data_IF_615744760080
#
_entry.id   IF_615744760080
#
_cell.length_a   1.000
_cell.length_b   1.000
_cell.length_c   1.000
_cell.angle_alpha   90.00
_cell.angle_beta   90.00
_cell.angle_gamma   90.00
#
_symmetry.space_group_name_H-M   'P 1'
#
loop_
_entity.id
_entity.type
_entity.pdbx_description
1 polymer ?
#
# COMPACT_ATOMS: atom_id res chain seq x y z
N UNK A 1 -32.29 23.02 35.88
CA UNK A 1 -31.31 23.30 34.31
C UNK A 1 -31.76 23.97 33.63
N UNK A 2 -33.76 23.92 33.41
CA UNK A 2 -33.81 25.39 32.54
C UNK A 2 -33.66 26.31 33.42
N UNK A 3 -33.63 27.00 34.43
CA UNK A 3 -33.78 28.48 35.11
C UNK A 3 -31.86 28.80 34.51
N UNK A 4 -31.11 28.10 34.22
CA UNK A 4 -29.72 28.79 33.63
C UNK A 4 -30.00 28.64 32.56
N UNK A 5 -30.17 27.85 31.60
CA UNK A 5 -30.41 28.24 30.03
C UNK A 5 -30.94 29.81 29.95
N UNK A 6 -32.42 29.39 30.79
CA UNK A 6 -33.04 30.86 30.64
C UNK A 6 -32.08 32.10 30.48
N UNK A 7 -31.39 32.22 31.74
CA UNK A 7 -30.47 32.91 32.01
C UNK A 7 -28.66 33.09 31.09
N UNK A 8 -28.59 31.93 30.16
CA UNK A 8 -27.68 32.03 29.43
C UNK A 8 -28.45 32.93 28.54
N UNK A 9 -30.21 32.35 27.90
CA UNK A 9 -30.71 33.36 26.56
C UNK A 9 -30.96 34.77 26.54
N UNK A 10 -30.92 34.77 28.06
CA UNK A 10 -30.77 36.90 28.41
C UNK A 10 -29.26 37.07 27.80
N UNK A 11 -28.49 36.76 28.80
CA UNK A 11 -27.20 36.83 28.42
C UNK A 11 -26.73 36.99 26.86
N UNK A 12 -27.09 36.01 26.12
CA UNK A 12 -26.44 36.08 24.51
C UNK A 12 -27.50 37.13 23.74
N UNK A 13 -28.35 37.54 24.69
CA UNK A 13 -29.85 37.83 23.58
C UNK A 13 -30.38 37.15 22.13
N UNK A 14 -30.50 35.60 22.91
CA UNK A 14 -31.25 34.65 22.05
C UNK A 14 -32.47 34.00 22.69
N UNK A 15 -33.53 33.95 21.86
CA UNK A 15 -34.07 33.14 22.53
C UNK A 15 -34.45 31.62 23.64
N UNK A 16 -34.78 31.68 24.77
CA UNK A 16 -34.77 29.97 24.92
C UNK A 16 -34.79 28.90 24.02
N UNK A 17 -35.26 28.71 22.93
CA UNK A 17 -35.45 27.88 22.37
C UNK A 17 -34.90 27.58 21.72
N UNK A 18 -33.56 28.90 21.16
CA UNK A 18 -32.55 28.59 20.27
C UNK A 18 -31.23 27.92 20.80
N UNK A 19 -31.27 27.98 22.39
CA UNK A 19 -30.82 27.48 23.38
C UNK A 19 -31.14 25.58 23.94
N UNK A 20 -31.97 25.69 23.28
CA UNK A 20 -32.45 23.95 23.32
C UNK A 20 -32.83 23.43 22.21
N UNK A 21 -32.70 23.76 21.08
CA UNK A 21 -33.29 23.40 20.07
C UNK A 21 -32.65 22.23 19.92
N UNK A 22 -32.89 21.25 19.41
CA UNK A 22 -32.24 19.99 19.03
C UNK A 22 -32.14 20.09 17.31
N UNK A 23 -32.53 20.81 16.81
CA UNK A 23 -32.04 20.89 15.68
C UNK A 23 -31.41 22.01 15.19
N UNK A 24 -30.19 21.87 14.48
CA UNK A 24 -29.26 22.63 14.09
C UNK A 24 -29.63 23.48 13.03
N UNK A 25 -29.19 24.70 13.14
CA UNK A 25 -29.22 26.18 11.75
C UNK A 25 -28.96 25.32 10.39
N UNK A 26 -30.17 25.98 9.81
CA UNK A 26 -29.72 25.32 7.92
C UNK A 26 -28.41 25.71 7.68
N UNK A 27 -27.64 26.43 7.83
CA UNK A 27 -26.17 26.47 7.57
C UNK A 27 -25.17 25.29 8.12
N UNK A 28 -25.51 24.37 9.04
CA UNK A 28 -25.24 23.54 9.69
C UNK A 28 -25.66 21.91 9.57
N UNK A 29 -27.09 21.77 8.19
CA UNK A 29 -27.56 20.96 7.95
C UNK A 29 -26.41 20.16 7.50
N UNK A 30 -25.68 20.57 6.80
CA UNK A 30 -24.48 19.44 6.00
C UNK A 30 -23.82 19.15 7.29
N UNK A 31 -23.41 19.62 7.94
CA UNK A 31 -22.25 19.02 8.92
C UNK A 31 -23.02 18.06 10.07
N UNK A 32 -24.35 17.76 10.22
CA UNK A 32 -25.07 16.89 10.74
C UNK A 32 -25.22 15.92 9.66
N UNK A 33 -25.34 15.66 8.65
CA UNK A 33 -25.02 14.75 7.49
C UNK A 33 -23.94 14.34 7.46
N UNK A 34 -22.72 15.36 7.55
CA UNK A 34 -21.21 14.96 7.47
C UNK A 34 -20.92 13.82 8.47
N UNK A 35 -21.24 14.25 9.80
CA UNK A 35 -20.84 13.88 10.81
C UNK A 35 -21.60 12.16 10.91
N UNK A 36 -23.05 12.51 10.20
CA UNK A 36 -23.97 10.68 10.78
C UNK A 36 -22.79 9.70 9.02
N UNK A 37 -22.34 10.66 8.26
CA UNK A 37 -21.54 9.80 7.33
C UNK A 37 -21.12 8.48 7.96
N UNK A 38 -20.70 7.75 7.24
CA UNK A 38 -20.26 6.49 7.76
C UNK A 38 -18.71 6.42 7.75
N UNK A 39 -18.32 7.22 6.49
CA UNK A 39 -17.01 7.11 6.08
C UNK A 39 -16.08 8.36 6.90
N UNK A 40 -16.41 9.29 7.85
CA UNK A 40 -16.16 10.25 8.77
C UNK A 40 -16.15 9.49 10.15
N UNK A 41 -17.32 8.80 10.30
CA UNK A 41 -17.07 8.06 11.88
C UNK A 41 -16.28 6.83 11.38
N UNK A 42 -15.99 6.38 10.37
CA UNK A 42 -14.97 5.40 10.31
C UNK A 42 -13.51 5.89 10.23
N UNK A 43 -13.45 6.96 10.34
CA UNK A 43 -12.13 7.66 9.90
C UNK A 43 -11.14 7.78 11.13
N UNK A 44 -9.55 7.30 11.15
CA UNK A 44 -9.24 7.19 12.93
C UNK A 44 -8.54 8.94 12.93
N UNK A 45 -9.22 9.37 12.98
CA UNK A 45 -8.56 10.85 13.18
C UNK A 45 -7.75 10.67 14.44
N UNK A 46 -7.68 10.31 15.31
CA UNK A 46 -6.60 9.84 16.53
C UNK A 46 -5.25 9.19 16.08
N UNK A 47 -5.18 8.40 15.31
CA UNK A 47 -4.36 8.44 14.68
C UNK A 47 -3.46 9.27 13.54
N UNK A 48 -4.07 10.62 13.08
CA UNK A 48 -3.54 11.62 12.39
C UNK A 48 -3.21 12.59 13.48
N UNK A 49 -3.50 12.09 14.78
CA UNK A 49 -3.13 12.92 15.44
C UNK A 49 -3.95 14.44 16.09
N UNK A 50 -5.31 13.21 14.70
CA UNK A 50 -6.72 15.12 15.29
C UNK A 50 -7.48 14.50 16.57
N UNK A 51 -7.00 15.01 17.59
CA UNK A 51 -8.03 14.74 19.03
C UNK A 51 -9.61 15.15 18.47
N UNK A 52 -10.71 15.14 18.74
CA UNK A 52 -11.88 15.30 18.65
C UNK A 52 -12.49 16.49 19.01
N UNK A 53 -11.62 16.74 19.84
CA UNK A 53 -11.63 18.32 20.81
C UNK A 53 -11.06 19.19 19.66
N UNK A 54 -10.15 19.14 18.83
CA UNK A 54 -9.51 19.83 17.70
C UNK A 54 -10.60 19.75 15.96
N UNK A 55 -10.84 18.56 16.26
CA UNK A 55 -11.67 18.35 14.70
C UNK A 55 -12.89 19.76 16.03
N UNK A 56 -13.65 19.57 16.58
CA UNK A 56 -14.60 20.01 17.04
C UNK A 56 -14.34 21.45 17.06
N UNK A 57 -13.00 21.69 17.40
CA UNK A 57 -12.34 22.98 17.24
C UNK A 57 -12.85 23.48 16.04
N UNK A 58 -12.51 23.22 14.97
CA UNK A 58 -12.54 23.76 13.59
C UNK A 58 -14.14 23.75 13.22
N UNK A 59 -14.94 22.74 13.53
CA UNK A 59 -16.26 23.26 13.30
C UNK A 59 -17.24 24.25 14.20
N UNK A 60 -16.40 24.20 15.52
CA UNK A 60 -17.03 25.36 16.19
C UNK A 60 -16.43 27.00 15.83
N UNK A 61 -15.91 26.98 15.22
CA UNK A 61 -14.75 28.41 15.12
C UNK A 61 -15.31 28.97 13.80
N UNK A 62 -15.34 28.21 12.45
CA UNK A 62 -15.56 28.50 11.38
C UNK A 62 -16.54 27.00 10.62
N UNK A 63 -17.82 27.05 11.13
CA UNK A 63 -18.75 25.71 11.18
C UNK A 63 -19.05 25.55 10.20
N UNK A 64 -19.61 26.62 9.03
CA UNK A 64 -19.79 26.83 7.47
C UNK A 64 -18.52 26.42 6.68
N UNK A 65 -17.02 26.36 6.83
CA UNK A 65 -16.32 26.26 6.22
C UNK A 65 -15.80 24.96 6.51
N UNK A 66 -16.18 24.53 7.91
CA UNK A 66 -15.73 23.16 7.82
C UNK A 66 -16.90 21.71 7.44
N UNK A 67 -18.32 22.36 7.48
CA UNK A 67 -19.08 22.04 6.74
C UNK A 67 -19.08 22.06 5.42
N UNK A 68 -18.34 23.20 5.11
CA UNK A 68 -18.36 22.83 2.78
C UNK A 68 -17.07 22.05 2.84
N UNK A 69 -16.19 21.77 3.56
CA UNK A 69 -14.82 20.66 3.51
C UNK A 69 -15.27 19.61 3.38
N UNK A 70 -15.92 19.33 4.19
CA UNK A 70 -16.34 17.87 4.95
C UNK A 70 -17.32 17.62 3.81
N UNK A 71 -18.52 18.40 2.92
CA UNK A 71 -19.21 18.07 2.53
C UNK A 71 -18.50 17.52 1.01
N UNK A 72 -17.94 18.37 0.62
CA UNK A 72 -16.61 18.24 -0.48
C UNK A 72 -16.49 16.68 -0.96
N UNK A 73 -15.45 16.17 0.42
CA UNK A 73 -14.92 15.26 0.70
C UNK A 73 -16.13 13.74 0.83
N UNK A 74 -17.32 14.32 1.20
CA UNK A 74 -18.56 12.99 1.12
C UNK A 74 -18.66 12.99 -0.38
N UNK A 75 -19.06 14.50 -0.76
CA UNK A 75 -19.55 14.77 -2.42
C UNK A 75 -18.85 13.78 -2.95
N UNK A 76 -17.07 14.03 -3.20
CA UNK A 76 -16.22 13.40 -3.96
C UNK A 76 -16.07 11.88 -3.68
N UNK A 77 -16.01 11.49 -2.48
CA UNK A 77 -16.22 9.99 -2.47
C UNK A 77 -17.69 9.35 -3.17
N UNK A 78 -18.76 9.97 -2.60
CA UNK A 78 -20.00 9.49 -3.38
C UNK A 78 -19.96 9.82 -4.85
N UNK A 79 -19.44 10.64 -6.05
CA UNK A 79 -19.49 10.88 -7.30
C UNK A 79 -18.80 9.79 -7.74
N UNK A 80 -17.06 9.18 -6.95
CA UNK A 80 -16.35 8.06 -7.60
C UNK A 80 -16.71 7.14 -6.75
N UNK A 81 -17.91 6.75 -6.61
CA UNK A 81 -18.50 5.49 -5.80
C UNK A 81 -17.76 4.50 -4.85
N UNK A 82 -17.01 5.41 -4.31
CA UNK A 82 -15.31 4.89 -3.57
C UNK A 82 -15.91 4.14 -2.15
N UNK A 83 -15.95 2.77 -2.37
CA UNK A 83 -16.29 1.89 -1.42
C UNK A 83 -15.91 2.13 -0.29
N UNK A 84 -16.44 1.80 1.12
CA UNK A 84 -16.09 2.25 2.79
C UNK A 84 -14.50 1.58 2.97
N UNK A 85 -14.25 0.26 2.12
CA UNK A 85 -13.26 -0.68 2.37
C UNK A 85 -11.81 0.23 1.63
N UNK A 86 -12.09 0.81 0.84
CA UNK A 86 -11.29 1.25 0.19
C UNK A 86 -10.84 2.48 0.78
N UNK A 87 -11.53 3.29 1.33
CA UNK A 87 -11.37 4.49 1.72
C UNK A 87 -10.50 3.88 2.81
N UNK A 88 -10.94 3.20 3.67
CA UNK A 88 -10.18 2.47 4.98
C UNK A 88 -8.47 1.90 4.37
N UNK A 89 -8.70 1.27 3.35
CA UNK A 89 -7.29 1.45 2.59
C UNK A 89 -6.48 2.17 2.07
N UNK A 90 -6.75 3.46 1.78
CA UNK A 90 -6.48 4.50 1.57
C UNK A 90 -6.16 5.41 2.53
N UNK A 91 -6.67 5.40 3.64
CA UNK A 91 -6.11 5.60 4.64
C UNK A 91 -4.66 5.14 5.71
N UNK A 92 -4.98 3.68 5.67
CA UNK A 92 -4.16 3.06 5.98
C UNK A 92 -2.83 2.82 5.09
N UNK A 93 -3.07 3.37 4.01
CA UNK A 93 -1.65 3.39 3.08
C UNK A 93 -1.37 5.01 3.64
N UNK A 94 -1.99 6.06 3.90
CA UNK A 94 -1.82 7.33 3.97
C UNK A 94 -1.06 7.33 5.16
N UNK A 95 -1.46 6.79 6.48
CA UNK A 95 -0.41 6.43 7.85
C UNK A 95 0.61 5.79 7.52
N UNK A 96 0.82 5.07 6.78
CA UNK A 96 1.93 4.02 6.58
C UNK A 96 3.14 5.46 5.86
N UNK A 97 2.33 5.85 5.53
CA UNK A 97 3.00 6.79 3.69
C UNK A 97 4.08 8.15 4.97
N UNK A 98 3.06 8.90 6.06
CA UNK A 98 3.53 9.56 6.89
C UNK A 98 4.41 9.20 7.87
N UNK A 99 4.22 7.59 8.29
CA UNK A 99 5.37 7.44 9.07
C UNK A 99 6.30 6.71 8.27
N UNK A 100 6.63 6.76 6.98
CA UNK A 100 7.93 6.40 6.29
C UNK A 100 7.94 4.62 6.27
N UNK A 101 6.65 4.38 6.46
CA UNK A 101 6.64 2.49 6.67
C UNK A 101 7.37 2.15 7.55
N UNK A 102 7.91 2.80 8.58
CA UNK A 102 8.58 2.00 9.90
C UNK A 102 7.94 2.59 11.11
N UNK A 103 8.11 1.42 12.11
CA UNK A 103 7.29 1.75 13.11
C UNK A 103 8.08 0.38 14.34
N UNK A 104 9.30 1.66 14.68
CA UNK A 104 10.24 0.87 15.71
C UNK A 104 9.27 0.25 16.88
N UNK A 105 7.85 0.53 17.65
CA UNK A 105 7.31 -0.28 18.26
C UNK A 105 7.16 -1.58 18.17
N UNK A 106 7.21 -2.25 16.77
CA UNK A 106 7.28 -3.25 16.29
C UNK A 106 8.05 -4.13 16.14
N UNK A 107 9.36 -3.31 15.53
CA UNK A 107 10.99 -3.89 15.50
C UNK A 107 11.29 -4.40 16.72
N UNK A 108 10.97 -3.32 18.16
CA UNK A 108 11.33 -3.94 19.43
C UNK A 108 10.43 -4.74 20.01
N UNK A 109 9.45 -5.31 19.87
CA UNK A 109 8.67 -6.74 20.39
C UNK A 109 8.97 -7.39 19.65
N UNK A 110 9.40 -7.63 18.31
CA UNK A 110 10.01 -8.59 17.48
C UNK A 110 11.34 -9.14 17.98
N UNK A 111 12.09 -8.37 18.16
CA UNK A 111 13.56 -8.35 19.21
C UNK A 111 13.10 -9.02 20.58
N UNK A 112 12.29 -8.29 20.74
CA UNK A 112 11.87 -9.08 22.32
C UNK A 112 11.74 -10.12 22.31
N UNK A 113 10.52 -10.52 21.49
CA UNK A 113 10.02 -12.32 21.29
C UNK A 113 10.82 -13.11 20.61
N UNK A 114 11.87 -12.59 19.99
CA UNK A 114 12.97 -13.79 19.44
C UNK A 114 13.76 -13.70 20.77
N UNK A 115 14.44 -12.77 21.40
CA UNK A 115 15.09 -13.17 22.63
C UNK A 115 14.40 -14.04 23.81
N UNK A 116 12.91 -13.87 24.33
CA UNK A 116 12.36 -14.57 24.93
C UNK A 116 12.38 -16.08 24.61
N UNK A 117 11.52 -16.20 23.46
CA UNK A 117 11.54 -17.74 23.22
C UNK A 117 12.31 -18.05 22.15
N UNK A 118 13.66 -17.88 21.44
CA UNK A 118 14.97 -18.36 21.25
C UNK A 118 15.41 -19.21 21.82
N UNK A 119 15.53 -19.05 23.04
CA UNK A 119 16.24 -20.16 23.95
C UNK A 119 15.47 -21.29 24.68
N UNK A 120 14.23 -20.73 24.49
CA UNK A 120 12.86 -22.21 25.23
C UNK A 120 12.93 -22.63 23.79
N UNK A 121 13.02 -22.87 22.80
CA UNK A 121 12.55 -23.47 21.55
C UNK A 121 13.74 -23.37 20.64
N UNK A 122 14.93 -23.71 21.27
CA UNK A 122 16.64 -23.50 20.41
C UNK A 122 16.71 -22.83 19.08
N UNK A 123 16.51 -21.61 18.97
CA UNK A 123 16.48 -20.83 17.93
C UNK A 123 16.89 -19.34 18.21
N UNK A 124 17.90 -19.43 18.86
CA UNK A 124 18.45 -18.58 19.35
C UNK A 124 19.85 -17.86 18.06
N UNK A 125 20.72 -19.07 17.90
CA UNK A 125 21.83 -19.17 17.30
C UNK A 125 20.92 -19.49 15.52
N UNK A 126 20.14 -19.79 15.00
CA UNK A 126 19.73 -20.21 14.49
C UNK A 126 19.38 -18.94 13.16
N UNK A 127 20.28 -18.92 12.06
CA UNK A 127 19.94 -18.37 11.21
C UNK A 127 18.56 -17.46 10.44
N UNK A 128 17.28 -18.69 10.69
CA UNK A 128 16.11 -18.73 10.32
C UNK A 128 15.70 -19.80 11.57
N UNK A 129 14.53 -19.05 11.75
CA UNK A 129 13.34 -19.73 12.59
C UNK A 129 12.43 -20.76 11.58
N UNK A 130 12.76 -22.21 12.26
CA UNK A 130 12.00 -23.13 11.53
C UNK A 130 11.05 -23.29 11.16
N UNK A 131 10.35 -23.37 10.49
CA UNK A 131 8.66 -23.58 9.87
C UNK A 131 8.00 -24.40 11.21
N UNK A 132 8.54 -25.82 11.34
CA UNK A 132 8.12 -26.77 12.43
C UNK A 132 8.35 -25.45 14.02
N UNK A 133 9.30 -25.04 14.12
CA UNK A 133 9.31 -23.96 15.08
C UNK A 133 7.89 -22.84 15.82
N UNK A 134 7.82 -22.28 14.61
CA UNK A 134 6.37 -21.13 14.22
C UNK A 134 5.46 -21.96 14.30
N UNK A 135 4.99 -23.29 13.82
CA UNK A 135 4.11 -23.77 14.44
C UNK A 135 4.26 -24.56 16.03
N UNK A 136 4.62 -24.95 16.36
CA UNK A 136 5.25 -25.10 17.70
C UNK A 136 5.28 -24.15 18.92
N UNK A 137 5.05 -22.91 18.39
CA UNK A 137 4.73 -21.83 19.10
C UNK A 137 3.85 -21.91 19.28
N UNK A 138 3.02 -21.49 17.94
CA UNK A 138 1.20 -21.41 18.16
C UNK A 138 0.54 -22.88 18.74
N UNK A 139 1.10 -23.81 19.00
CA UNK A 139 0.27 -24.82 19.71
C UNK A 139 0.54 -24.77 21.37
N UNK A 140 1.72 -24.79 21.54
CA UNK A 140 2.04 -24.66 22.75
C UNK A 140 2.03 -23.78 23.85
N UNK A 141 2.00 -22.06 23.28
CA UNK A 141 1.81 -21.00 23.93
C UNK A 141 0.63 -20.60 23.48
N UNK A 142 0.31 -20.42 22.83
CA UNK A 142 -1.38 -20.15 22.09
C UNK A 142 -2.34 -21.24 21.69
N UNK A 143 -2.07 -22.16 22.33
CA UNK A 143 -3.44 -23.32 22.16
C UNK A 143 -3.94 -23.29 20.71
N UNK A 144 -2.83 -23.03 20.22
CA UNK A 144 -3.40 -23.40 18.57
C UNK A 144 -3.69 -25.02 17.82
N UNK A 145 -4.77 -24.79 16.94
CA UNK A 145 -4.61 -26.65 16.09
C UNK A 145 -4.56 -25.76 14.55
N UNK A 146 -3.61 -26.54 14.32
CA UNK A 146 -3.16 -25.98 12.91
C UNK A 146 -3.45 -27.31 11.81
N UNK A 147 -4.17 -26.80 10.94
CA UNK A 147 -4.69 -27.70 9.65
C UNK A 147 -4.59 -27.18 7.94
N UNK A 148 -3.92 -28.65 7.34
CA UNK A 148 -3.18 -28.29 6.22
C UNK A 148 -4.24 -28.77 5.05
N UNK A 149 -4.93 -29.33 5.74
CA UNK A 149 -5.37 -30.64 4.76
C UNK A 149 -7.21 -30.12 4.59
N UNK A 150 -7.67 -29.22 5.22
CA UNK A 150 -9.21 -28.95 5.25
C UNK A 150 -9.79 -28.14 4.33
N UNK A 151 -8.73 -27.06 3.61
CA UNK A 151 -9.36 -26.02 3.05
C UNK A 151 -9.18 -26.05 1.57
N UNK A 152 -8.37 -26.89 1.15
CA UNK A 152 -7.97 -27.71 -0.17
C UNK A 152 -9.13 -28.95 -0.76
N UNK A 153 -9.98 -29.33 0.39
CA UNK A 153 -11.13 -30.10 0.06
C UNK A 153 -12.65 -29.29 -0.46
N UNK A 154 -12.58 -28.09 -0.25
CA UNK A 154 -13.65 -26.98 -0.44
C UNK A 154 -12.94 -26.26 -1.89
N UNK A 155 -14.01 -26.53 -2.91
CA UNK A 155 -13.82 -25.62 -4.20
C UNK A 155 -13.99 -23.83 -4.23
N UNK A 156 -14.83 -23.74 -3.10
CA UNK A 156 -14.90 -22.30 -2.58
C UNK A 156 -14.08 -21.61 -2.19
N UNK A 157 -13.31 -22.24 -0.72
CA UNK A 157 -12.47 -21.97 -0.21
C UNK A 157 -10.71 -22.28 -0.53
N UNK A 158 -10.87 -22.99 -1.63
CA UNK A 158 -9.74 -23.16 -2.61
C UNK A 158 -8.49 -21.72 -2.47
N UNK A 159 -8.87 -21.03 -2.90
CA UNK A 159 -8.26 -19.58 -2.94
C UNK A 159 -8.13 -18.44 -2.01
N UNK A 160 -8.43 -18.87 -0.62
CA UNK A 160 -7.87 -18.48 0.79
C UNK A 160 -6.44 -19.01 0.72
N UNK A 161 -5.70 -18.63 1.44
CA UNK A 161 -3.85 -18.98 2.16
C UNK A 161 -4.20 -19.59 3.41
N UNK A 162 -5.29 -19.19 3.73
CA UNK A 162 -5.23 -19.19 5.66
C UNK A 162 -7.08 -19.13 5.77
N UNK A 163 -7.23 -19.54 6.90
CA UNK A 163 -8.85 -19.64 7.77
C UNK A 163 -8.49 -19.44 8.79
N UNK A 164 -8.70 -18.87 9.63
CA UNK A 164 -9.20 -18.66 10.84
C UNK A 164 -10.15 -18.69 11.59
N UNK A 165 -10.66 -20.16 12.25
CA UNK A 165 -11.87 -20.20 13.18
C UNK A 165 -11.28 -19.97 14.57
N UNK A 166 -11.80 -18.75 15.42
CA UNK A 166 -11.38 -18.10 16.65
C UNK A 166 -11.84 -18.96 17.99
N UNK A 167 -11.82 -18.99 19.03
CA UNK A 167 -12.06 -20.16 20.25
C UNK A 167 -10.83 -19.94 21.31
N UNK A 168 -11.42 -20.99 22.42
CA UNK A 168 -10.64 -20.87 23.41
C UNK A 168 -9.51 -21.71 22.98
N UNK A 169 -9.45 -22.70 21.64
CA UNK A 169 -8.70 -22.91 21.00
C UNK A 169 -8.68 -22.92 19.83
N UNK A 170 -7.91 -22.04 19.51
CA UNK A 170 -7.90 -21.34 17.79
C UNK A 170 -7.59 -22.75 16.90
N UNK A 171 -8.50 -22.29 15.63
CA UNK A 171 -8.07 -23.60 14.85
C UNK A 171 -7.43 -22.81 13.41
N UNK A 172 -6.27 -22.74 13.04
CA UNK A 172 -5.67 -22.46 11.77
C UNK A 172 -5.89 -23.37 10.54
N UNK A 173 -6.76 -23.54 10.05
CA UNK A 173 -6.55 -23.74 8.07
C UNK A 173 -5.74 -23.38 7.46
N UNK A 174 -4.80 -24.02 7.35
CA UNK A 174 -3.91 -23.46 5.79
C UNK A 174 -3.92 -24.63 4.40
N UNK A 175 -3.77 -23.63 3.14
CA UNK A 175 -4.04 -24.07 1.88
C UNK A 175 -2.68 -25.02 2.15
N UNK A 176 -2.99 -26.23 1.81
CA UNK A 176 -1.82 -27.00 1.40
C UNK A 176 -0.54 -26.78 -0.24
N UNK A 177 -1.68 -25.83 -1.01
CA UNK A 177 -0.61 -25.66 -2.61
C UNK A 177 0.22 -24.67 -2.18
N UNK A 178 0.51 -24.01 -0.90
CA UNK A 178 1.25 -22.98 -0.67
C UNK A 178 2.47 -23.41 -0.52
N UNK A 179 3.61 -22.53 -1.03
CA UNK A 179 5.11 -22.96 -0.56
C UNK A 179 5.42 -22.90 0.47
N UNK A 180 6.15 -23.61 1.44
CA UNK A 180 6.97 -23.03 2.83
C UNK A 180 6.93 -21.93 3.40
N UNK A 181 7.69 -21.29 2.19
CA UNK A 181 8.04 -19.40 2.63
C UNK A 181 6.54 -19.00 2.95
N UNK A 182 5.40 -19.25 2.35
CA UNK A 182 4.16 -18.68 2.63
C UNK A 182 3.17 -19.10 3.61
N UNK A 183 3.72 -20.22 3.95
CA UNK A 183 3.20 -20.73 5.45
C UNK A 183 4.19 -20.26 6.95
N UNK A 184 5.57 -19.93 6.73
CA UNK A 184 5.96 -19.42 7.45
C UNK A 184 5.75 -18.17 7.81
N UNK A 185 5.55 -17.18 6.84
CA UNK A 185 4.32 -15.87 6.72
C UNK A 185 3.27 -16.01 7.49
N UNK A 186 2.62 -16.90 7.31
CA UNK A 186 1.14 -16.50 7.71
C UNK A 186 1.20 -17.49 9.78
N UNK A 187 2.31 -18.01 9.72
CA UNK A 187 2.61 -18.53 10.99
C UNK A 187 3.37 -17.68 12.10
N UNK A 188 4.32 -16.78 11.04
CA UNK A 188 4.94 -15.07 11.90
C UNK A 188 3.93 -14.20 11.96
N UNK A 189 2.79 -14.23 10.92
CA UNK A 189 1.90 -13.08 11.09
C UNK A 189 0.78 -13.35 12.23
N UNK A 190 0.56 -14.73 12.70
CA UNK A 190 -0.48 -15.54 13.57
C UNK A 190 0.35 -15.11 15.12
N UNK A 191 1.36 -15.21 14.86
CA UNK A 191 2.21 -14.96 16.72
C UNK A 191 2.19 -13.75 16.53
N UNK A 192 2.39 -12.70 15.55
CA UNK A 192 2.34 -11.22 15.87
C UNK A 192 1.01 -10.63 16.44
N UNK A 193 -0.37 -11.08 16.07
CA UNK A 193 -1.81 -11.02 16.46
C UNK A 193 -1.64 -11.59 17.81
N UNK A 194 -0.89 -12.34 18.32
CA UNK A 194 -1.22 -12.93 19.81
C UNK A 194 -0.19 -12.37 20.48
N UNK A 195 1.23 -12.08 20.10
CA UNK A 195 2.17 -11.56 20.74
C UNK A 195 1.75 -10.02 21.45
N UNK A 196 1.17 -9.36 20.35
CA UNK A 196 1.38 -8.01 20.41
C UNK A 196 -0.60 -7.73 21.10
N UNK A 197 -1.10 -8.84 21.45
CA UNK A 197 -2.57 -8.59 22.01
C UNK A 197 -3.57 -8.15 21.06
N UNK A 198 -3.25 -8.12 19.38
CA UNK A 198 -4.15 -7.40 18.54
C UNK A 198 -5.49 -8.49 18.53
N UNK A 199 -6.95 -8.13 19.00
CA UNK A 199 -7.92 -9.05 18.90
C UNK A 199 -8.75 -8.58 17.81
N UNK A 200 -8.82 -7.25 17.51
CA UNK A 200 -9.55 -6.89 15.96
C UNK A 200 -9.07 -7.22 15.03
N UNK A 201 -8.75 -8.18 14.06
CA UNK A 201 -8.08 -8.65 12.74
C UNK A 201 -9.08 -9.35 11.95
N UNK A 202 -8.53 -9.47 10.58
CA UNK A 202 -9.21 -10.37 9.85
C UNK A 202 -8.67 -11.67 10.27
N UNK A 203 -9.59 -12.83 10.12
CA UNK A 203 -9.96 -14.00 10.25
C UNK A 203 -9.56 -15.17 8.67
N UNK A 204 -9.50 -14.01 7.58
CA UNK A 204 -8.96 -14.86 6.67
C UNK A 204 -7.91 -14.11 5.55
N UNK A 205 -6.95 -14.71 4.86
CA UNK A 205 -6.00 -14.31 4.13
C UNK A 205 -6.24 -13.09 3.41
N UNK A 206 -7.41 -13.23 2.60
CA UNK A 206 -8.00 -12.46 1.94
C UNK A 206 -9.03 -11.74 2.23
N UNK A 207 -9.36 -10.52 2.85
CA UNK A 207 -10.48 -10.09 3.51
C UNK A 207 -11.51 -9.87 2.59
N UNK A 208 -12.65 -10.53 2.76
CA UNK A 208 -13.86 -10.07 2.27
C UNK A 208 -14.35 -8.70 2.41
N UNK A 209 -14.78 -8.16 3.82
CA UNK A 209 -15.19 -7.54 4.31
C UNK A 209 -14.69 -6.70 5.63
N UNK A 210 -13.93 -5.38 5.31
CA UNK A 210 -13.46 -4.41 6.11
C UNK A 210 -14.59 -3.92 7.35
N UNK A 211 -14.63 -4.43 7.92
CA UNK A 211 -15.31 -3.55 8.96
C UNK A 211 -15.07 -2.16 10.07
N UNK A 212 -13.39 -2.23 9.90
CA UNK A 212 -12.65 -0.61 10.68
C UNK A 212 -11.61 -0.86 10.66
N UNK A 213 -10.80 1.01 10.69
CA UNK A 213 -9.88 0.87 10.38
C UNK A 213 -8.48 0.52 11.22
N UNK A 214 -9.35 -0.14 12.38
CA UNK A 214 -8.48 -0.72 13.48
C UNK A 214 -8.52 -2.20 13.26
N UNK A 215 -9.21 -2.82 11.97
CA UNK A 215 -8.94 -4.06 11.77
C UNK A 215 -7.57 -4.29 10.83
N UNK A 216 -7.60 -3.18 10.05
CA UNK A 216 -6.48 -2.90 8.90
C UNK A 216 -5.11 -2.43 9.65
N UNK A 217 -5.38 -1.77 10.39
CA UNK A 217 -3.95 -1.39 11.01
C UNK A 217 -3.76 -2.53 11.72
N UNK A 218 -4.37 -3.15 12.60
CA UNK A 218 -4.14 -4.35 13.22
C UNK A 218 -3.20 -5.62 12.46
N UNK A 219 -4.14 -5.63 11.03
CA UNK A 219 -3.71 -6.63 10.20
C UNK A 219 -1.46 -6.49 9.39
N UNK A 220 -1.79 -5.39 9.29
CA UNK A 220 -0.84 -4.28 8.94
C UNK A 220 0.58 -4.39 10.30
N UNK A 221 0.30 -4.47 11.51
CA UNK A 221 0.92 -4.53 12.34
C UNK A 221 1.43 -5.84 12.56
N UNK A 222 0.52 -6.75 12.84
CA UNK A 222 0.85 -8.30 12.86
C UNK A 222 1.51 -8.66 11.90
N UNK A 223 1.40 -8.17 10.37
CA UNK A 223 2.11 -8.63 8.96
C UNK A 223 3.79 -7.84 9.27
N UNK A 224 3.66 -6.47 9.54
CA UNK A 224 4.94 -5.28 9.83
C UNK A 224 5.89 -6.72 11.05
N UNK A 225 5.53 -7.15 12.20
CA UNK A 225 6.09 -8.15 13.25
C UNK A 225 6.40 -9.37 12.10
N UNK A 226 5.45 -10.07 12.01
CA UNK A 226 5.84 -11.47 10.95
C UNK A 226 7.10 -11.12 10.19
N UNK A 227 7.06 -10.11 9.41
CA UNK A 227 8.10 -9.61 8.48
C UNK A 227 9.60 -9.53 9.51
N UNK A 228 9.55 -8.87 10.51
CA UNK A 228 10.63 -8.62 11.59
C UNK A 228 11.11 -10.01 12.00
N UNK A 229 10.72 -10.82 12.62
CA UNK A 229 10.65 -12.02 13.01
C UNK A 229 11.28 -12.93 11.55
N UNK A 230 10.83 -13.00 10.20
CA UNK A 230 11.30 -13.23 8.87
C UNK A 230 12.68 -12.85 8.42
N UNK A 231 12.81 -11.66 8.79
CA UNK A 231 13.81 -11.11 7.98
C UNK A 231 14.17 -9.70 9.03
N UNK A 232 15.45 -10.33 10.25
CA UNK A 232 15.71 -9.19 11.34
C UNK A 232 16.61 -8.11 10.95
N UNK A 233 16.04 -6.97 11.25
CA UNK A 233 16.57 -5.55 11.00
C UNK A 233 18.03 -5.99 10.50
N UNK A 234 18.85 -5.73 11.25
CA UNK A 234 20.11 -6.13 11.43
C UNK A 234 20.88 -6.60 10.34
N UNK A 235 20.28 -8.16 9.90
CA UNK A 235 20.95 -8.63 8.99
C UNK A 235 19.97 -8.16 7.42
N UNK A 236 18.86 -7.82 7.49
CA UNK A 236 18.91 -7.10 6.05
C UNK A 236 19.69 -5.70 5.88
N UNK A 237 19.81 -5.09 6.89
CA UNK A 237 20.83 -4.00 6.43
C UNK A 237 22.13 -4.03 6.19
N UNK A 238 22.64 -5.37 6.50
CA UNK A 238 23.75 -6.10 6.11
C UNK A 238 23.98 -5.94 5.10
N UNK A 239 23.06 -6.81 4.36
CA UNK A 239 22.84 -7.44 2.98
C UNK A 239 22.55 -6.56 2.08
N UNK A 240 21.92 -5.46 2.36
CA UNK A 240 21.46 -4.54 1.84
C UNK A 240 22.83 -2.90 1.57
N UNK A 241 23.40 -2.72 2.79
CA UNK A 241 24.51 -2.44 2.53
C UNK A 241 26.12 -3.08 1.51
N UNK A 242 25.87 -4.33 1.51
CA UNK A 242 26.59 -5.15 0.70
C UNK A 242 26.08 -4.99 -0.94
N UNK A 243 25.02 -5.34 -0.98
CA UNK A 243 24.44 -5.18 -2.04
C UNK A 243 24.35 -3.44 -2.83
N UNK A 244 24.23 -2.84 -1.81
CA UNK A 244 24.64 -1.06 -2.94
C UNK A 244 26.21 -0.73 -3.16
N UNK A 245 26.16 -2.13 -2.46
CA UNK A 245 28.16 -1.39 -2.31
C UNK A 245 28.84 -1.55 -3.86
N UNK A 246 28.26 -2.66 -4.36
CA UNK A 246 28.35 -3.31 -5.76
C UNK A 246 28.76 -2.24 -7.06
N UNK A 247 29.71 -2.44 -7.48
CA UNK A 247 29.93 -1.59 -8.35
C UNK A 247 29.46 -1.54 -9.44
N UNK A 248 28.73 -2.68 -10.08
CA UNK A 248 27.95 -2.60 -11.52
C UNK A 248 26.43 -3.82 -10.64
N UNK A 249 25.57 -3.50 -11.39
CA UNK A 249 24.15 -4.06 -11.18
C UNK A 249 24.41 -5.76 -11.54
N UNK A 250 24.21 -6.96 -10.62
CA UNK A 250 23.97 -8.46 -10.27
C UNK A 250 22.89 -8.57 -9.97
N UNK A 251 22.17 -9.41 -10.69
CA UNK A 251 20.81 -9.63 -10.00
C UNK A 251 20.70 -10.77 -9.32
N UNK A 252 22.29 -11.53 -8.91
CA UNK A 252 22.35 -12.81 -8.00
C UNK A 252 22.21 -12.52 -6.83
N UNK A 253 23.31 -11.28 -5.81
CA UNK A 253 23.13 -10.84 -5.05
C UNK A 253 21.36 -10.82 -4.57
N UNK A 254 20.74 -9.54 -4.86
CA UNK A 254 18.92 -9.45 -5.21
C UNK A 254 18.24 -10.59 -4.87
N UNK A 255 18.27 -11.39 -6.05
CA UNK A 255 17.97 -12.56 -6.10
C UNK A 255 18.14 -13.91 -4.46
N UNK A 256 19.31 -13.84 -4.20
CA UNK A 256 19.52 -15.12 -3.52
C UNK A 256 19.13 -13.97 -1.97
N UNK A 257 18.56 -13.17 -1.85
CA UNK A 257 18.02 -12.72 -0.26
C UNK A 257 17.06 -13.25 -0.26
N UNK A 258 16.14 -13.98 -1.12
CA UNK A 258 14.92 -14.48 -1.42
C UNK A 258 14.72 -16.03 -0.88
N UNK A 259 16.21 -16.52 -0.99
CA UNK A 259 16.53 -17.89 -0.50
C UNK A 259 17.12 -17.60 0.74
N UNK A 260 18.24 -16.81 0.97
CA UNK A 260 18.17 -16.32 2.20
C UNK A 260 17.48 -16.28 3.67
N UNK A 261 16.49 -15.75 3.11
CA UNK A 261 15.71 -15.19 4.33
C UNK A 261 14.36 -16.40 3.88
N UNK A 262 14.60 -17.39 3.41
CA UNK A 262 13.39 -17.79 2.92
C UNK A 262 11.76 -17.44 2.50
N UNK A 263 11.43 -16.44 1.45
CA UNK A 263 10.71 -15.09 1.56
C UNK A 263 10.36 -14.98 0.38
N UNK A 264 8.94 -14.51 -0.13
CA UNK A 264 8.24 -13.95 -1.48
C UNK A 264 9.12 -12.49 -1.85
N UNK A 265 9.16 -12.49 -2.94
CA UNK A 265 9.58 -11.20 -3.69
C UNK A 265 8.91 -9.59 -3.29
N UNK A 266 7.63 -10.08 -2.40
CA UNK A 266 6.60 -9.36 -2.30
C UNK A 266 6.60 -9.22 -0.90
N UNK A 267 7.16 -10.08 0.25
CA UNK A 267 7.89 -10.01 1.44
C UNK A 267 8.79 -9.35 1.72
N UNK A 268 10.11 -9.66 0.69
CA UNK A 268 11.57 -8.63 0.79
C UNK A 268 11.59 -7.27 0.36
N UNK A 269 10.62 -7.48 -0.80
CA UNK A 269 10.34 -5.83 -1.25
C UNK A 269 9.64 -4.81 -0.35
N UNK A 270 8.64 -5.43 0.52
CA UNK A 270 7.98 -4.33 1.53
C UNK A 270 8.91 -4.62 2.73
N UNK A 271 9.60 -5.75 3.14
CA UNK A 271 10.09 -5.12 4.31
C UNK A 271 11.45 -4.13 3.59
N UNK A 272 12.21 -3.99 2.43
CA UNK A 272 12.65 -3.44 2.04
C UNK A 272 11.82 -1.50 2.10
N UNK A 273 10.96 -1.77 1.96
CA UNK A 273 10.17 -0.65 2.44
C UNK A 273 9.90 0.05 3.54
N UNK A 274 10.24 -0.95 4.61
CA UNK A 274 10.30 -0.49 6.36
C UNK A 274 11.24 0.13 6.66
N UNK A 275 12.65 -0.50 5.21
CA UNK A 275 13.66 0.09 6.57
C UNK A 275 14.40 1.20 5.73
N UNK A 276 14.70 0.95 4.42
CA UNK A 276 15.18 1.69 2.99
C UNK A 276 14.92 3.58 3.99
N UNK A 277 14.07 3.64 3.98
CA UNK A 277 13.91 5.18 4.15
C UNK A 277 14.81 5.83 5.30
N UNK A 278 14.07 4.86 6.55
CA UNK A 278 14.90 5.11 8.04
C UNK A 278 16.17 4.92 7.93
N UNK A 279 17.12 3.89 7.39
CA UNK A 279 18.57 3.60 7.77
C UNK A 279 19.30 4.33 6.09
N UNK A 280 18.53 4.52 5.47
CA UNK A 280 20.29 5.17 3.86
C UNK A 280 19.39 6.44 3.83
N UNK A 281 18.29 7.13 3.85
CA UNK A 281 17.75 8.44 3.84
C UNK A 281 17.22 8.57 2.65
N UNK A 282 16.61 8.12 1.82
CA UNK A 282 16.04 7.64 0.91
C UNK A 282 14.78 7.60 0.68
N UNK A 283 13.57 7.95 0.31
CA UNK A 283 12.79 7.44 0.13
C UNK A 283 12.02 6.81 -0.99
N UNK A 284 11.22 5.98 -1.26
CA UNK A 284 11.05 4.68 -2.07
C UNK A 284 9.54 4.35 -2.48
N UNK A 285 9.27 4.17 -3.54
CA UNK A 285 7.80 3.60 -3.94
C UNK A 285 7.76 2.66 -3.95
N UNK A 286 6.68 1.80 -3.87
CA UNK A 286 6.60 0.10 -3.60
C UNK A 286 5.44 -0.06 -4.84
N UNK A 287 5.31 -0.97 -6.10
CA UNK A 287 3.80 -1.11 -6.66
C UNK A 287 4.21 -2.43 -7.22
N UNK A 288 2.79 -2.81 -6.47
CA UNK A 288 2.51 -4.61 -6.89
C UNK A 288 1.55 -4.57 -8.23
N UNK A 289 1.67 -5.11 -9.18
CA UNK A 289 0.97 -5.36 -10.31
C UNK A 289 0.22 -6.62 -10.58
N UNK A 290 -1.06 -6.80 -10.92
CA UNK A 290 -1.23 -8.06 -11.56
C UNK A 290 -1.90 -8.04 -12.97
N UNK A 291 -1.71 -8.97 -13.72
CA UNK A 291 -1.93 -9.58 -14.82
C UNK A 291 -2.96 -10.83 -14.89
N UNK A 292 -4.33 -10.60 -15.39
CA UNK A 292 -4.94 -11.91 -15.99
C UNK A 292 -4.47 -12.07 -17.48
N UNK A 293 -4.46 -13.34 -17.70
CA UNK A 293 -3.75 -13.98 -18.75
C UNK A 293 -4.53 -14.59 -19.79
N UNK A 294 -4.04 -13.52 -21.24
CA UNK A 294 -5.60 -13.42 -22.23
C UNK A 294 -6.55 -12.46 -22.38
N UNK A 295 -6.11 -11.09 -21.47
CA UNK A 295 -6.70 -10.11 -21.50
C UNK A 295 -5.47 -8.68 -21.63
N UNK A 296 -5.48 -7.58 -22.02
CA UNK A 296 -4.37 -6.19 -22.01
C UNK A 296 -5.05 -5.75 -20.51
N UNK A 297 -5.10 -6.40 -19.70
CA UNK A 297 -5.52 -5.20 -18.36
C UNK A 297 -4.41 -5.50 -17.45
N UNK A 298 -3.59 -4.63 -16.88
CA UNK A 298 -2.68 -4.41 -15.55
C UNK A 298 -3.59 -4.01 -14.92
N UNK A 299 -3.38 -4.31 -13.60
CA UNK A 299 -4.18 -3.92 -12.01
C UNK A 299 -3.06 -3.56 -11.09
N UNK A 300 -2.83 -2.30 -10.79
CA UNK A 300 -2.28 -1.61 -9.62
C UNK A 300 -3.05 -2.17 -8.32
N UNK A 301 -2.48 -3.17 -7.95
CA UNK A 301 -3.04 -4.60 -6.53
C UNK A 301 -2.63 -3.43 -5.30
N UNK A 302 -1.38 -3.16 -5.28
CA UNK A 302 -0.89 -2.46 -4.17
C UNK A 302 0.24 -1.59 -4.32
N UNK A 303 -0.24 -0.55 -3.70
CA UNK A 303 1.15 0.53 -3.75
C UNK A 303 1.44 1.20 -2.45
N UNK A 304 2.76 1.94 -2.52
CA UNK A 304 2.94 2.83 -1.26
C UNK A 304 4.05 3.93 -1.79
N UNK A 305 4.08 4.78 -1.64
CA UNK A 305 4.46 6.33 -2.22
C UNK A 305 4.77 7.39 -1.06
N UNK A 306 6.08 6.96 -1.15
CA UNK A 306 6.92 8.23 -0.32
C UNK A 306 7.58 8.71 -0.82
N UNK A 307 7.86 8.61 -2.00
CA UNK A 307 8.96 9.79 -2.94
C UNK A 307 8.05 10.26 -4.44
N UNK A 308 6.73 10.25 -4.13
CA UNK A 308 5.50 11.41 -4.96
C UNK A 308 5.92 11.00 -6.18
N UNK A 309 6.19 9.75 -6.20
CA UNK A 309 5.97 9.01 -7.70
C UNK A 309 4.50 9.58 -8.03
N UNK A 310 4.01 9.97 -9.40
CA UNK A 310 3.27 10.08 -10.16
C UNK A 310 2.45 9.21 -10.79
N UNK A 311 1.44 8.49 -10.20
CA UNK A 311 0.84 6.94 -10.30
C UNK A 311 -0.60 7.17 -10.64
N UNK A 312 -0.96 7.18 -11.87
CA UNK A 312 -2.33 7.37 -12.19
C UNK A 312 -3.01 5.74 -11.49
N UNK A 313 -3.77 5.89 -10.45
CA UNK A 313 -4.61 4.81 -10.05
C UNK A 313 -6.11 5.03 -9.06
N UNK A 314 -6.83 4.34 -9.06
CA UNK A 314 -8.09 4.66 -8.55
C UNK A 314 -9.40 3.57 -9.17
N UNK A 315 -10.50 3.98 -8.94
CA UNK A 315 -11.28 3.62 -9.72
C UNK A 315 -11.96 4.12 -11.14
N UNK A 316 -12.05 4.10 -11.84
CA UNK A 316 -12.68 4.40 -13.32
C UNK A 316 -11.73 5.19 -13.87
N UNK A 317 -10.24 5.07 -13.72
CA UNK A 317 -9.10 4.83 -14.26
C UNK A 317 -9.24 4.13 -16.04
N UNK A 318 -10.06 4.11 -16.66
CA UNK A 318 -10.10 3.82 -17.95
C UNK A 318 -8.33 4.45 -18.71
N UNK A 319 -7.31 4.03 -18.40
CA UNK A 319 -6.39 4.61 -19.18
C UNK A 319 -5.28 3.25 -18.76
N UNK A 320 -4.88 2.80 -20.16
CA UNK A 320 -3.41 1.80 -20.24
C UNK A 320 -2.10 2.52 -19.18
N UNK A 321 -1.69 2.03 -18.10
CA UNK A 321 -0.35 2.54 -17.74
C UNK A 321 0.69 1.55 -18.65
N UNK A 322 1.92 2.53 -18.29
CA UNK A 322 2.65 2.55 -19.95
C UNK A 322 3.25 1.50 -19.04
N UNK A 323 3.29 0.45 -20.79
CA UNK A 323 4.19 -0.67 -20.89
C UNK A 323 5.62 -0.64 -20.98
N UNK A 324 6.51 0.40 -20.90
CA UNK A 324 7.51 0.43 -20.65
C UNK A 324 7.91 0.28 -19.29
N UNK A 325 7.49 0.57 -18.48
CA UNK A 325 7.55 0.40 -16.85
C UNK A 325 7.84 -0.74 -16.75
N UNK A 326 8.79 -1.20 -15.62
CA UNK A 326 9.44 -2.35 -15.02
C UNK A 326 8.60 -3.30 -14.74
N UNK A 327 7.43 -2.96 -13.57
CA UNK A 327 6.64 -3.53 -12.86
C UNK A 327 5.95 -3.95 -14.13
N UNK A 328 5.52 -3.52 -15.27
CA UNK A 328 4.71 -4.30 -16.13
C UNK A 328 5.58 -5.05 -17.14
N UNK A 329 7.07 -4.79 -18.10
CA UNK A 329 8.14 -5.83 -18.14
C UNK A 329 8.34 -7.23 -17.46
N UNK A 330 7.82 -6.74 -16.03
CA UNK A 330 8.49 -8.26 -15.39
C UNK A 330 7.67 -9.28 -15.42
N UNK A 331 6.11 -8.61 -15.83
CA UNK A 331 5.33 -9.44 -15.46
C UNK A 331 5.36 -10.63 -16.26
N UNK A 332 5.46 -12.15 -16.02
CA UNK A 332 5.65 -13.21 -17.01
C UNK A 332 4.62 -13.49 -18.14
N UNK A 333 4.85 -13.50 -19.94
CA UNK A 333 3.97 -13.94 -20.40
C UNK A 333 3.42 -15.09 -19.87
N UNK A 334 1.89 -15.43 -20.26
CA UNK A 334 1.32 -16.81 -19.84
C UNK A 334 2.09 -17.54 -20.87
N UNK A 335 2.83 -18.79 -20.62
CA UNK A 335 3.40 -19.57 -21.19
C UNK A 335 2.05 -21.21 -21.00
N UNK A 336 1.63 -21.25 -21.95
CA UNK A 336 0.45 -22.66 -22.24
C UNK A 336 1.41 -23.65 -22.05
N UNK A 337 1.11 -24.82 -21.09
CA UNK A 337 1.48 -26.28 -20.29
C UNK A 337 3.22 -26.47 -20.07
N UNK A 338 4.33 -25.11 -19.60
CA UNK A 338 4.81 -26.12 -18.75
C UNK A 338 4.77 -25.12 -17.15
N UNK A 339 5.23 -26.79 -16.45
CA UNK A 339 5.28 -26.41 -14.66
C UNK A 339 6.34 -25.07 -14.14
N UNK A 340 5.50 -24.50 -13.83
CA UNK A 340 6.32 -22.95 -13.05
C UNK A 340 7.75 -23.74 -12.64
N UNK A 341 8.10 -24.39 -12.37
CA UNK A 341 9.35 -24.93 -11.30
C UNK A 341 10.68 -24.67 -11.60
N UNK A 342 10.79 -24.57 -13.55
CA UNK A 342 12.32 -24.84 -13.83
C UNK A 342 12.84 -23.28 -14.51
N UNK A 343 11.77 -22.29 -14.65
CA UNK A 343 12.06 -20.79 -15.20
C UNK A 343 12.76 -20.08 -13.70
N UNK A 344 13.43 -19.36 -14.43
CA UNK A 344 14.15 -18.18 -13.14
C UNK A 344 13.34 -17.42 -12.89
N UNK A 345 13.21 -16.85 -11.58
CA UNK A 345 12.34 -16.06 -11.52
C UNK A 345 12.55 -14.84 -12.39
N UNK A 346 11.62 -14.40 -12.69
CA UNK A 346 12.09 -12.84 -13.82
C UNK A 346 12.29 -11.42 -12.54
N UNK A 347 13.71 -11.86 -12.68
CA UNK A 347 14.46 -10.35 -12.03
C UNK A 347 14.87 -9.13 -12.91
N UNK A 348 14.91 -7.63 -12.51
CA UNK A 348 15.07 -7.02 -13.85
C UNK A 348 15.38 -5.28 -12.89
N UNK A 349 16.52 -4.65 -13.43
CA UNK A 349 16.65 -3.07 -13.05
C UNK A 349 16.28 -2.45 -14.39
N UNK A 350 15.95 -0.87 -13.91
CA UNK A 350 15.86 -0.24 -14.74
C UNK A 350 15.59 1.46 -14.12
N UNK A 351 16.23 2.40 -15.23
CA UNK A 351 16.25 3.49 -14.71
C UNK A 351 15.19 4.13 -15.68
N UNK A 352 14.15 4.56 -14.98
CA UNK A 352 13.22 5.45 -15.64
C UNK A 352 13.16 6.81 -14.89
N UNK A 353 12.59 7.46 -17.01
CA UNK A 353 12.49 8.98 -17.03
C UNK A 353 11.17 9.19 -17.01
N UNK A 354 11.07 9.59 -16.32
CA UNK A 354 9.21 10.51 -16.81
C UNK A 354 10.02 11.69 -17.59
N UNK A 355 8.70 11.90 -18.98
CA UNK A 355 9.18 12.73 -19.86
C UNK A 355 8.65 13.63 -19.47
N UNK A 356 7.59 13.93 -18.79
CA UNK A 356 7.08 15.56 -18.69
C UNK A 356 8.40 16.24 -17.32
N UNK A 357 8.37 15.43 -16.32
CA UNK A 357 8.99 15.71 -15.49
C UNK A 357 10.79 16.08 -15.06
N UNK A 358 11.24 14.97 -16.29
CA UNK A 358 12.76 14.71 -16.19
C UNK A 358 13.28 14.01 -15.19
N UNK A 359 12.17 13.90 -14.18
CA UNK A 359 12.69 12.83 -12.49
C UNK A 359 12.65 11.47 -13.40
N UNK A 360 14.09 11.12 -12.29
CA UNK A 360 14.94 9.83 -13.07
C UNK A 360 14.77 9.08 -11.80
N UNK A 361 14.05 7.83 -11.80
CA UNK A 361 13.70 6.49 -10.79
C UNK A 361 14.57 5.10 -11.04
N UNK A 362 15.04 5.00 -10.24
CA UNK A 362 15.75 3.40 -10.29
C UNK A 362 14.78 2.49 -9.67
N UNK A 363 14.35 1.49 -10.30
CA UNK A 363 13.55 0.59 -10.47
C UNK A 363 14.15 -0.83 -9.95
N UNK A 364 13.77 -1.50 -9.25
CA UNK A 364 13.99 -2.61 -9.07
C UNK A 364 13.03 -3.98 -8.85
N UNK A 365 13.12 -5.14 -9.12
CA UNK A 365 12.06 -6.11 -8.91
C UNK A 365 11.80 -7.67 -9.36
N UNK A 366 11.02 -7.84 -9.04
CA UNK A 366 10.90 -9.33 -9.49
C UNK A 366 9.05 -9.31 -10.16
N UNK A 367 9.00 -10.34 -11.01
CA UNK A 367 7.56 -10.75 -11.82
C UNK A 367 7.63 -12.65 -11.42
N UNK A 368 6.32 -13.13 -11.13
CA UNK A 368 6.36 -14.35 -10.71
C UNK A 368 4.64 -14.59 -11.20
N UNK A 369 4.48 -15.99 -11.05
CA UNK A 369 3.02 -16.65 -11.50
C UNK A 369 2.04 -16.72 -9.98
N UNK A 370 1.06 -16.66 -10.15
CA UNK A 370 0.69 -17.00 -8.84
C UNK A 370 0.00 -18.16 -8.35
N UNK A 371 0.50 -19.27 -7.31
CA UNK A 371 -0.10 -20.39 -7.44
C UNK A 371 -1.24 -20.86 -6.98
N UNK A 372 -1.78 -19.78 -6.02
CA UNK A 372 -3.35 -20.33 -5.91
C UNK A 372 -4.41 -19.73 -7.27
N UNK A 373 -3.71 -19.11 -8.24
CA UNK A 373 -4.26 -18.61 -9.01
C UNK A 373 -3.28 -18.52 -11.00
N UNK A 374 -3.08 -19.69 -11.22
CA UNK A 374 -2.60 -20.35 -12.40
C UNK A 374 -2.43 -19.21 -13.48
N UNK A 375 -3.61 -18.77 -13.46
CA UNK A 375 -3.50 -17.59 -15.06
C UNK A 375 -3.45 -16.00 -14.44
N UNK A 376 -2.43 -16.04 -13.22
CA UNK A 376 -2.31 -14.79 -12.92
C UNK A 376 -0.45 -14.48 -12.46
N UNK A 377 -0.79 -13.81 -13.82
CA UNK A 377 1.48 -12.52 -13.32
C UNK A 377 0.80 -12.09 -12.45
N UNK A 378 1.50 -11.87 -11.63
CA UNK A 378 1.96 -10.58 -10.18
C UNK A 378 3.75 -10.42 -10.53
N UNK A 379 3.35 -9.31 -10.39
CA UNK A 379 4.84 -8.47 -10.60
C UNK A 379 5.19 -7.17 -8.97
N UNK A 380 6.34 -7.18 -8.65
CA UNK A 380 6.39 -6.17 -7.56
C UNK A 380 7.86 -5.31 -7.93
N UNK A 381 7.53 -4.27 -7.75
CA UNK A 381 8.94 -3.37 -7.78
C UNK A 381 8.98 -2.23 -6.32
N UNK A 382 10.33 -1.72 -6.30
CA UNK A 382 10.30 -0.78 -5.19
C UNK A 382 11.07 0.24 -6.38
N UNK A 383 11.46 1.57 -6.35
CA UNK A 383 11.96 2.35 -6.96
C UNK A 383 12.40 3.39 -5.91
N UNK A 384 13.69 4.25 -6.59
CA UNK A 384 14.24 5.53 -5.47
C UNK A 384 14.34 6.09 -7.12
N UNK A 385 13.60 7.74 -6.06
CA UNK A 385 14.55 8.88 -7.24
C UNK A 385 15.87 8.84 -7.16
N UNK A 386 16.14 9.03 -8.16
CA UNK A 386 17.40 9.49 -8.53
C UNK A 386 18.15 10.78 -8.12
N UNK A 387 18.68 10.98 -6.87
CA UNK A 387 19.66 12.82 -6.28
C UNK A 387 20.37 12.30 -5.67
N UNK A 388 20.86 13.14 -5.13
CA UNK A 388 22.84 13.34 -4.67
C UNK A 388 22.69 12.08 -3.67
N UNK A 389 21.79 12.07 -2.82
CA UNK A 389 21.85 11.02 -1.67
C UNK A 389 21.25 9.57 -1.97
N UNK A 390 20.98 9.30 -3.06
CA UNK A 390 21.09 8.00 -3.66
C UNK A 390 22.43 7.92 -4.16
N UNK A 391 22.97 8.56 -5.17
CA UNK A 391 24.17 8.25 -5.93
C UNK A 391 25.32 7.86 -4.99
N UNK A 392 25.20 8.89 -3.59
CA UNK A 392 26.28 7.97 -2.92
C UNK A 392 26.40 6.75 -2.09
N UNK A 393 25.40 6.18 -2.23
CA UNK A 393 24.72 4.92 -1.48
C UNK A 393 24.93 4.02 -2.47
N UNK A 394 23.87 3.73 -3.49
CA UNK A 394 23.74 2.54 -4.22
C UNK A 394 25.14 3.33 -5.49
N UNK A 395 26.28 2.60 -5.36
CA UNK A 395 27.24 2.46 -6.56
C UNK A 395 26.92 2.16 -8.06
N UNK A 396 26.59 1.01 -7.60
CA UNK A 396 25.66 0.46 -9.39
C UNK A 396 24.64 1.33 -10.34
N UNK A 397 24.65 2.44 -9.58
CA UNK A 397 23.56 3.47 -9.90
C UNK A 397 24.02 4.04 -11.73
N UNK A 398 25.46 3.84 -11.57
CA UNK A 398 26.39 4.68 -12.29
C UNK A 398 26.45 3.53 -13.92
N UNK A 399 26.15 1.92 -13.65
CA UNK A 399 26.17 0.98 -14.03
C UNK A 399 25.62 1.22 -15.95
N UNK A 400 26.61 1.47 -17.43
CA UNK A 400 26.43 1.64 -18.30
C UNK A 400 25.10 0.95 -18.52
N UNK A 401 25.19 -0.76 -18.39
CA UNK A 401 24.62 -1.78 -18.46
C UNK A 401 22.63 -1.74 -17.91
N UNK A 402 23.01 -0.68 -16.78
CA UNK A 402 21.33 -0.61 -16.01
C UNK A 402 20.60 0.08 -17.53
N UNK A 403 19.38 -0.76 -18.10
CA UNK A 403 18.49 0.40 -19.34
C UNK A 403 17.67 1.68 -18.69
N UNK A 404 18.29 2.27 -19.42
CA UNK A 404 17.57 3.79 -19.42
C UNK A 404 16.50 3.90 -19.90
N UNK A 405 14.89 4.11 -19.77
CA UNK A 405 13.91 4.04 -20.07
C UNK A 405 13.30 5.23 -20.55
N UNK A 406 12.88 5.73 -20.91
CA UNK A 406 11.99 7.46 -21.23
C UNK A 406 10.16 6.58 -21.08
N UNK A 407 9.88 7.03 -20.14
CA UNK A 407 8.42 6.49 -19.64
C UNK A 407 7.53 7.89 -19.25
N UNK A 408 6.24 7.59 -19.26
CA UNK A 408 5.21 8.03 -18.84
C UNK A 408 4.12 7.28 -18.26
N UNK A 409 2.99 8.07 -17.32
CA UNK A 409 1.91 7.20 -16.35
C UNK A 409 1.66 6.53 -17.47
N UNK A 410 0.60 6.69 -18.37
CA UNK A 410 -0.73 6.26 -18.80
C UNK A 410 -0.43 6.55 -20.76
N UNK A 411 -0.95 5.24 -21.37
CA UNK A 411 -0.38 5.49 -22.90
C UNK A 411 -1.40 6.72 -23.50
N UNK A 412 -2.52 7.22 -23.06
CA UNK A 412 -3.66 8.13 -23.01
C UNK A 412 -3.29 9.59 -22.51
N UNK A 413 -2.21 9.45 -21.89
CA UNK A 413 -1.56 10.83 -21.86
C UNK A 413 -0.07 11.10 -22.29
N UNK A 414 0.43 9.69 -22.61
CA UNK A 414 1.93 10.24 -23.18
C UNK A 414 2.11 10.83 -24.66
N UNK A 415 3.11 11.67 -24.85
CA UNK A 415 3.26 12.01 -26.28
C UNK A 415 3.73 11.80 -26.68
N UNK A 416 4.85 10.78 -26.62
CA UNK A 416 5.85 9.89 -27.44
C UNK A 416 5.11 9.64 -28.75
N UNK A 417 5.83 9.39 -29.88
CA UNK A 417 5.11 9.61 -31.16
C UNK A 417 5.19 7.67 -31.75
N UNK A 418 4.33 6.88 -32.15
CA UNK A 418 4.22 5.50 -32.81
C UNK A 418 5.73 5.37 -33.01
N UNK A 419 6.89 6.46 -33.69
CA UNK A 419 8.16 5.52 -33.87
C UNK A 419 8.72 5.40 -32.61
N UNK A 420 8.47 6.32 -31.65
CA UNK A 420 9.09 6.88 -30.43
C UNK A 420 8.64 5.65 -29.11
N UNK A 421 7.51 4.73 -29.17
CA UNK A 421 6.64 3.69 -28.63
C UNK A 421 6.44 2.54 -29.16
N UNK A 422 6.75 1.59 -29.54
CA UNK A 422 6.69 0.54 -30.53
C UNK A 422 5.25 -0.33 -29.10
N UNK A 423 5.46 -0.17 -28.09
CA UNK A 423 4.28 -0.67 -27.14
C UNK A 423 3.14 0.22 -26.31
N UNK A 424 3.04 0.86 -27.58
CA UNK A 424 1.58 1.99 -26.56
C UNK A 424 0.51 0.90 -27.22
N UNK A 425 -0.51 0.96 -26.14
CA UNK A 425 -1.45 0.27 -25.92
C UNK A 425 -2.73 0.87 -26.59
N UNK A 426 -2.86 2.37 -26.47
CA UNK A 426 -4.25 3.13 -26.61
C UNK A 426 -3.52 4.32 -27.09
N UNK A 427 -4.32 5.10 -27.86
CA UNK A 427 -3.88 6.25 -28.74
C UNK A 427 -4.37 7.57 -27.49
N UNK A 428 -3.31 8.16 -27.48
CA UNK A 428 -2.94 9.67 -26.10
C UNK A 428 -4.78 10.50 -26.10
N UNK A 429 -5.12 10.14 -26.07
CA UNK A 429 -6.74 10.87 -26.28
C UNK A 429 -7.02 12.09 -24.98
N UNK A 430 -6.63 11.57 -24.17
CA UNK A 430 -6.14 12.41 -22.90
C UNK A 430 -5.23 13.80 -23.11
N UNK A 431 -3.96 13.55 -23.55
CA UNK A 431 -2.92 14.49 -24.63
C UNK A 431 -4.02 15.04 -25.30
N UNK A 432 -4.34 14.87 -26.45
CA UNK A 432 -5.05 15.65 -27.12
C UNK A 432 -6.33 16.45 -26.97
N UNK A 433 -7.04 15.69 -25.64
CA UNK A 433 -7.92 17.02 -25.42
C UNK A 433 -7.43 18.00 -24.76
N UNK A 434 -6.69 18.16 -23.47
CA UNK A 434 -5.69 18.72 -23.04
C UNK A 434 -4.85 19.85 -23.98
N UNK A 435 -4.46 19.54 -25.01
CA UNK A 435 -3.80 20.27 -26.00
C UNK A 435 -4.83 21.18 -26.81
N UNK A 436 -5.99 20.96 -27.01
CA UNK A 436 -7.29 21.64 -27.27
C UNK A 436 -8.02 22.56 -26.35
N UNK A 437 -8.14 22.07 -24.99
CA UNK A 437 -8.22 23.04 -23.94
C UNK A 437 -7.62 24.12 -23.68
N UNK A 438 -5.83 23.75 -23.77
CA UNK A 438 -5.14 25.10 -23.83
C UNK A 438 -5.28 25.45 -25.06
N UNK A 439 -5.15 25.43 -26.21
CA UNK A 439 -5.60 26.21 -27.49
C UNK A 439 -6.17 27.05 -27.49
N UNK A 440 -7.69 26.72 -26.96
CA UNK A 440 -8.56 27.09 -26.57
C UNK A 440 -8.83 28.40 -25.87
N UNK A 441 -7.79 27.99 -24.83
CA UNK A 441 -7.49 29.38 -23.66
C UNK A 441 -6.83 30.23 -24.06
N UNK A 442 -5.62 30.18 -24.94
CA UNK A 442 -4.38 31.24 -25.62
C UNK A 442 -5.87 31.77 -26.54
N UNK A 443 -6.65 31.12 -27.06
CA UNK A 443 -7.48 31.94 -28.11
C UNK A 443 -8.81 32.88 -27.86
N UNK A 444 -9.05 32.31 -26.74
CA UNK A 444 -9.96 33.15 -25.90
C UNK A 444 -9.02 34.24 -25.44
N UNK A 445 -7.53 33.99 -24.51
CA UNK A 445 -6.69 35.58 -24.08
C UNK A 445 -6.70 36.34 -25.09
N UNK A 446 -6.28 35.98 -26.39
CA UNK A 446 -5.93 36.87 -27.63
C UNK A 446 -7.15 37.68 -27.86
N UNK A 447 -8.40 37.60 -27.77
CA UNK A 447 -9.62 37.42 -27.69
C UNK A 447 -9.82 39.15 -26.99
N UNK A 448 -9.22 38.70 -25.98
CA UNK A 448 -9.45 39.62 -24.38
C UNK A 448 -8.65 41.20 -24.24
N UNK A 449 -7.43 40.12 -25.08
CA UNK A 449 -6.01 41.48 -25.06
C UNK A 449 -6.77 42.19 -26.39
N UNK A 450 -7.22 41.97 -27.09
CA UNK A 450 -7.78 42.85 -28.25
C UNK A 450 -9.20 43.68 -27.86
N UNK A 451 -9.67 43.75 -27.18
CA UNK A 451 -10.75 44.35 -26.29
C UNK A 451 -10.30 45.25 -25.27
N UNK A 452 -9.04 44.92 -24.62
CA UNK A 452 -8.11 45.94 -24.14
C UNK A 452 -7.55 46.98 -24.31
N UNK A 453 -6.72 46.82 -25.63
CA UNK A 453 -6.18 47.84 -26.39
C UNK A 453 -7.01 48.30 -27.61
N UNK A 454 -8.25 48.61 -27.69
CA UNK A 454 -9.36 49.06 -28.30
C UNK A 454 -10.00 50.17 -28.13
N UNK A 455 -9.44 50.57 -27.05
CA UNK A 455 -10.19 51.59 -26.07
C UNK A 455 -9.43 52.72 -25.58
#
# INVERSE_FOLDING_TARGET
>A
RADKIVKMAAALGKEYDDLVSIKLASSLRYLESALASSTVRRFPFEEFGLEPADALGLLTREPDRASALLHAIIEISRRYDLKEDEFLRAALRSYQEIHENYFPDLEDAAETFMAEFGPRYGFDDAPLIPLATLASILRQEYGYTIDDKTLATSEELRNYRSVLQPGRRPQLFINDRLYARQVRFILAREIGYCYLGLKERSLTSTTEEIYSFQQLLNDARAAYFGGVVLMPRARVLADLEDFFALPAWDPEPFSAMLTTYDVTPEMLLYRFSELIPQFFGFKLHFLRFHHAAGTDEYQLVRHLNMNQLLVPSGIGLFEHHCRRWLSIRLLPKPSAGRQASSSPLPVGVQISEFLETQEKFLCLGFGRQMVLSPGLSSSVIIGFRIDADLRKTIRFLDDPDIPHTIIHETCERCPLTPDQCDVRAAPPTILHARREKLARKMALNQLNTRSTTGD
#
